data_IF_424402976627
#
_entry.id   IF_424402976627
#
_cell.length_a   1.000
_cell.length_b   1.000
_cell.length_c   1.000
_cell.angle_alpha   90.00
_cell.angle_beta   90.00
_cell.angle_gamma   90.00
#
_symmetry.space_group_name_H-M   'P 1'
#
loop_
_entity.id
_entity.type
_entity.pdbx_description
1 polymer ?
#
# COMPACT_ATOMS: atom_id res chain seq x y z
N UNK A 1 -21.40 -84.66 -19.22
CA UNK A 1 -19.77 -84.34 -19.69
C UNK A 1 -19.63 -82.89 -20.38
N UNK A 2 -20.98 -82.19 -21.11
CA UNK A 2 -20.66 -80.75 -21.59
C UNK A 2 -20.53 -79.65 -20.74
N UNK A 3 -20.88 -79.66 -19.64
CA UNK A 3 -21.21 -78.64 -18.25
C UNK A 3 -19.61 -78.77 -18.24
N UNK A 4 -19.18 -79.56 -17.18
CA UNK A 4 -18.04 -79.81 -16.35
C UNK A 4 -16.48 -79.47 -17.30
N UNK A 5 -16.64 -79.31 -18.83
CA UNK A 5 -15.70 -79.44 -19.49
C UNK A 5 -15.85 -77.67 -19.72
N UNK A 6 -17.26 -76.74 -19.59
CA UNK A 6 -17.01 -75.40 -19.97
C UNK A 6 -16.79 -74.99 -18.42
N UNK A 7 -17.00 -75.22 -17.12
CA UNK A 7 -16.61 -75.31 -15.79
C UNK A 7 -15.10 -74.84 -15.97
N UNK A 8 -14.08 -76.14 -16.32
CA UNK A 8 -12.63 -76.07 -16.74
C UNK A 8 -12.49 -75.07 -17.63
N UNK A 9 -12.83 -74.91 -18.85
CA UNK A 9 -12.61 -73.85 -19.75
C UNK A 9 -12.52 -72.27 -19.04
N UNK A 10 -13.16 -71.96 -17.97
CA UNK A 10 -13.52 -70.51 -17.40
C UNK A 10 -12.69 -70.67 -16.21
N UNK A 11 -12.67 -71.68 -15.40
CA UNK A 11 -11.66 -71.46 -14.37
C UNK A 11 -10.07 -71.02 -14.94
N UNK A 12 -9.51 -71.76 -16.29
CA UNK A 12 -8.65 -71.61 -16.74
C UNK A 12 -8.71 -70.34 -17.64
N UNK A 13 -9.42 -69.47 -18.05
CA UNK A 13 -9.55 -68.68 -18.51
C UNK A 13 -9.45 -67.33 -17.33
N UNK A 14 -10.45 -67.76 -16.19
CA UNK A 14 -9.63 -66.75 -14.92
C UNK A 14 -8.49 -66.99 -14.43
N UNK A 15 -7.92 -67.85 -14.08
CA UNK A 15 -6.65 -68.16 -13.93
C UNK A 15 -5.11 -67.39 -15.11
N UNK A 16 -5.96 -67.47 -16.23
CA UNK A 16 -5.17 -66.57 -16.94
C UNK A 16 -5.68 -64.98 -17.32
N UNK A 17 -6.49 -64.48 -16.69
CA UNK A 17 -6.77 -63.47 -16.79
C UNK A 17 -5.99 -62.79 -15.40
N UNK A 18 -5.99 -63.45 -14.31
CA UNK A 18 -5.83 -63.33 -12.96
C UNK A 18 -4.14 -63.17 -13.09
N UNK A 19 -3.19 -64.24 -13.62
CA UNK A 19 -1.62 -63.49 -14.18
C UNK A 19 -1.57 -62.74 -15.05
N UNK A 20 -2.24 -62.34 -16.22
CA UNK A 20 -2.24 -61.12 -17.02
C UNK A 20 -2.61 -60.04 -15.93
N UNK A 21 -3.40 -59.77 -15.13
CA UNK A 21 -3.61 -58.68 -14.40
C UNK A 21 -2.33 -58.61 -13.18
N UNK A 22 -1.97 -59.70 -12.63
CA UNK A 22 -0.72 -59.61 -12.11
C UNK A 22 0.45 -59.08 -12.91
N UNK A 23 0.87 -59.59 -13.51
CA UNK A 23 1.85 -59.22 -14.70
C UNK A 23 1.68 -57.61 -15.66
N UNK A 24 0.25 -57.22 -15.30
CA UNK A 24 0.27 -55.74 -15.88
C UNK A 24 0.43 -55.06 -14.29
N UNK A 25 -0.08 -55.20 -13.29
CA UNK A 25 0.51 -54.61 -12.13
C UNK A 25 2.05 -54.31 -11.90
N UNK A 26 2.55 -55.42 -12.00
CA UNK A 26 3.79 -55.60 -11.41
C UNK A 26 4.89 -54.60 -12.63
N UNK A 27 4.19 -54.67 -13.70
CA UNK A 27 4.89 -53.89 -15.38
C UNK A 27 4.67 -52.41 -14.74
N UNK A 28 3.44 -52.15 -13.97
CA UNK A 28 2.93 -50.69 -13.95
C UNK A 28 3.59 -49.97 -12.67
N UNK A 29 3.76 -50.64 -11.79
CA UNK A 29 4.67 -50.44 -10.58
C UNK A 29 6.22 -50.27 -10.73
N UNK A 30 6.74 -50.82 -11.60
CA UNK A 30 8.01 -50.40 -11.99
C UNK A 30 8.47 -49.19 -12.41
N UNK A 31 7.13 -49.20 -13.74
CA UNK A 31 6.91 -47.71 -14.29
C UNK A 31 6.69 -46.49 -13.74
N UNK A 32 6.06 -46.42 -12.99
CA UNK A 32 5.40 -45.85 -11.36
C UNK A 32 7.07 -45.76 -10.77
N UNK A 33 7.83 -46.62 -10.04
CA UNK A 33 9.32 -46.36 -9.74
C UNK A 33 9.98 -45.67 -10.25
N UNK A 34 10.23 -45.98 -11.81
CA UNK A 34 11.16 -45.35 -12.94
C UNK A 34 10.91 -43.81 -13.06
N UNK A 35 9.09 -43.58 -13.21
CA UNK A 35 8.75 -41.94 -13.22
C UNK A 35 9.16 -41.23 -11.92
N UNK A 36 9.39 -42.10 -10.81
CA UNK A 36 9.21 -41.30 -9.25
C UNK A 36 11.05 -40.84 -9.61
N UNK A 37 11.44 -42.06 -9.79
CA UNK A 37 13.08 -41.47 -9.72
C UNK A 37 14.10 -40.63 -10.82
N UNK A 38 12.85 -40.72 -11.94
CA UNK A 38 13.43 -39.55 -12.92
C UNK A 38 12.64 -37.77 -12.32
N UNK A 39 11.26 -38.10 -11.89
CA UNK A 39 10.62 -36.69 -10.92
C UNK A 39 11.88 -36.10 -9.99
N UNK A 40 12.68 -37.50 -9.11
CA UNK A 40 13.31 -36.77 -8.03
C UNK A 40 15.09 -36.34 -8.92
N UNK A 41 15.48 -36.58 -9.73
CA UNK A 41 16.18 -36.42 -10.23
C UNK A 41 16.15 -35.17 -10.73
N UNK A 42 14.93 -34.85 -11.45
CA UNK A 42 14.51 -33.39 -12.02
C UNK A 42 14.76 -32.40 -11.17
N UNK A 43 13.72 -32.23 -9.58
CA UNK A 43 13.91 -32.22 -8.34
C UNK A 43 15.42 -31.68 -7.85
N UNK A 44 16.23 -32.20 -7.93
CA UNK A 44 17.39 -32.01 -7.48
C UNK A 44 18.64 -31.14 -8.19
N UNK A 45 18.41 -31.66 -9.50
CA UNK A 45 18.80 -30.29 -10.71
C UNK A 45 18.15 -28.62 -10.59
N UNK A 46 16.55 -28.96 -10.66
CA UNK A 46 16.32 -27.83 -10.27
C UNK A 46 16.75 -26.88 -8.57
N UNK A 47 16.54 -27.72 -7.69
CA UNK A 47 17.54 -27.22 -6.58
C UNK A 47 19.02 -26.83 -6.66
N UNK A 48 19.97 -27.53 -7.63
CA UNK A 48 20.97 -26.74 -7.65
C UNK A 48 20.89 -25.73 -8.93
N UNK A 49 20.10 -25.39 -9.85
CA UNK A 49 20.01 -24.88 -10.32
C UNK A 49 19.83 -23.16 -9.12
N UNK A 50 18.82 -23.46 -8.74
CA UNK A 50 18.27 -22.24 -7.81
C UNK A 50 19.45 -22.26 -6.69
N UNK A 51 20.28 -22.76 -6.15
CA UNK A 51 21.19 -22.32 -5.55
C UNK A 51 22.41 -21.69 -5.98
N UNK A 52 22.74 -22.49 -7.36
CA UNK A 52 23.59 -21.35 -8.12
C UNK A 52 23.28 -19.85 -8.22
N UNK A 53 22.02 -19.76 -8.65
CA UNK A 53 21.68 -18.53 -9.32
C UNK A 53 21.18 -17.84 -7.96
N UNK A 54 20.98 -18.04 -6.79
CA UNK A 54 21.72 -17.74 -5.36
C UNK A 54 22.90 -17.01 -4.79
N UNK A 55 23.51 -18.07 -5.40
CA UNK A 55 24.89 -17.70 -5.08
C UNK A 55 25.78 -16.62 -6.32
N UNK A 56 25.29 -16.68 -7.19
CA UNK A 56 25.55 -15.68 -8.38
C UNK A 56 24.81 -14.37 -7.74
N UNK A 57 23.83 -14.16 -7.56
CA UNK A 57 23.45 -12.67 -7.07
C UNK A 57 23.70 -12.55 -5.65
N UNK A 58 24.46 -13.46 -4.76
CA UNK A 58 25.37 -13.24 -3.31
C UNK A 58 26.70 -12.96 -4.00
N UNK A 59 27.27 -13.05 -4.91
CA UNK A 59 28.61 -12.93 -5.28
C UNK A 59 28.04 -11.28 -6.42
N UNK A 60 27.08 -10.91 -7.06
CA UNK A 60 27.03 -9.79 -7.75
C UNK A 60 26.86 -8.89 -6.60
N UNK A 61 26.27 -9.11 -4.93
CA UNK A 61 25.90 -8.44 -3.94
C UNK A 61 27.47 -7.74 -3.20
N UNK A 62 28.16 -8.24 -3.50
CA UNK A 62 29.83 -8.91 -2.70
C UNK A 62 30.89 -8.28 -3.59
N UNK A 63 30.36 -7.91 -4.69
CA UNK A 63 31.29 -7.09 -5.19
C UNK A 63 30.54 -5.58 -5.01
N UNK A 64 29.96 -5.30 -4.57
CA UNK A 64 29.17 -3.57 -4.03
C UNK A 64 29.62 -3.53 -2.77
N UNK A 65 30.72 -3.34 -2.15
CA UNK A 65 31.16 -2.85 -1.01
C UNK A 65 31.34 -1.40 -0.56
N UNK A 66 30.72 -0.76 0.06
CA UNK A 66 30.33 0.58 0.47
C UNK A 66 30.08 1.23 0.30
N UNK A 67 28.45 0.96 -0.35
CA UNK A 67 27.24 2.18 -0.75
C UNK A 67 26.72 2.48 0.42
N UNK A 68 27.07 3.57 1.42
CA UNK A 68 25.87 3.98 2.45
C UNK A 68 24.28 2.97 1.82
N UNK A 69 23.22 2.28 2.17
CA UNK A 69 22.19 2.10 2.19
C UNK A 69 21.65 3.25 1.45
N UNK A 70 21.56 3.38 0.64
CA UNK A 70 20.65 4.32 -0.51
C UNK A 70 19.48 3.56 -0.74
N UNK A 71 18.51 4.87 -0.35
CA UNK A 71 16.88 4.70 -0.19
C UNK A 71 16.27 3.26 -1.33
N UNK A 72 15.82 2.47 -0.98
CA UNK A 72 15.37 1.20 -1.45
C UNK A 72 14.33 1.83 -2.60
N UNK A 73 14.24 2.89 -2.91
CA UNK A 73 13.22 3.79 -4.05
C UNK A 73 13.68 4.32 -5.00
N UNK A 74 14.54 4.07 -5.71
CA UNK A 74 14.84 4.64 -6.95
C UNK A 74 13.48 5.40 -7.33
N UNK A 75 13.13 6.57 -7.67
CA UNK A 75 12.00 6.60 -8.83
C UNK A 75 11.88 6.35 -9.75
N UNK A 76 11.26 5.98 -11.01
CA UNK A 76 11.07 5.22 -11.82
C UNK A 76 11.66 6.19 -13.32
N UNK A 77 12.31 7.40 -12.76
CA UNK A 77 12.92 8.52 -13.46
C UNK A 77 14.53 7.81 -13.67
N UNK A 78 14.90 7.88 -14.88
CA UNK A 78 16.59 8.25 -15.10
C UNK A 78 17.60 9.28 -13.90
N UNK A 79 18.38 8.75 -13.59
CA UNK A 79 19.43 9.62 -12.86
C UNK A 79 19.51 11.36 -13.02
N UNK A 80 19.50 11.52 -14.01
CA UNK A 80 19.10 13.19 -14.73
C UNK A 80 17.67 13.89 -13.87
N UNK A 81 16.42 13.19 -13.93
CA UNK A 81 15.55 13.74 -13.76
C UNK A 81 15.53 13.08 -12.12
N UNK A 82 16.00 11.94 -11.92
CA UNK A 82 15.88 11.56 -9.92
C UNK A 82 16.31 12.71 -9.63
N UNK A 83 18.07 13.06 -9.85
CA UNK A 83 18.69 13.66 -8.91
C UNK A 83 17.90 15.81 -9.03
N UNK A 84 17.39 15.93 -10.20
CA UNK A 84 16.98 17.66 -10.38
C UNK A 84 16.51 17.53 -9.12
N UNK A 85 17.14 18.86 -8.44
CA UNK A 85 16.87 19.68 -7.37
C UNK A 85 15.98 20.43 -7.72
N UNK A 86 14.56 20.74 -7.08
CA UNK A 86 14.02 21.56 -6.42
C UNK A 86 14.73 23.11 -5.79
N UNK A 87 14.41 23.96 -6.68
CA UNK A 87 14.78 25.15 -5.49
C UNK A 87 14.31 25.47 -4.92
N UNK A 88 14.37 26.28 -3.38
CA UNK A 88 13.90 26.35 -1.80
C UNK A 88 12.65 27.38 -2.42
N UNK A 89 12.52 28.19 -3.39
CA UNK A 89 11.78 29.18 -3.85
C UNK A 89 11.02 28.77 -4.84
N UNK A 90 10.74 27.32 -5.20
CA UNK A 90 9.92 27.04 -6.27
C UNK A 90 8.53 26.61 -5.86
N UNK A 91 7.58 27.23 -6.48
CA UNK A 91 6.06 27.77 -5.78
C UNK A 91 5.43 26.05 -6.10
N UNK A 92 4.75 25.75 -5.00
CA UNK A 92 3.76 24.59 -4.65
C UNK A 92 3.16 24.25 -6.19
N UNK A 93 2.79 23.39 -7.06
CA UNK A 93 2.03 22.96 -7.85
C UNK A 93 0.73 22.80 -7.71
N UNK A 94 -0.11 23.72 -8.13
CA UNK A 94 -1.45 24.23 -8.03
C UNK A 94 -2.11 23.26 -9.24
N UNK A 95 -2.19 22.30 -8.95
CA UNK A 95 -2.68 21.93 -10.50
C UNK A 95 -3.60 20.70 -9.94
N UNK A 96 -5.22 20.35 -10.27
CA UNK A 96 -6.09 19.58 -9.70
C UNK A 96 -5.69 18.37 -10.00
N UNK A 97 -5.41 17.09 -9.57
CA UNK A 97 -5.27 16.20 -9.93
C UNK A 97 -5.89 15.23 -11.20
N UNK A 98 -5.08 15.11 -12.34
CA UNK A 98 -5.82 14.47 -13.08
C UNK A 98 -6.22 13.17 -13.29
N UNK A 99 -7.70 12.79 -12.99
CA UNK A 99 -8.54 11.51 -12.69
C UNK A 99 -8.59 11.04 -14.13
N UNK A 100 -8.28 11.49 -15.45
CA UNK A 100 -9.07 10.79 -16.76
C UNK A 100 -10.01 11.28 -17.28
N UNK A 101 -11.15 12.35 -16.26
CA UNK A 101 -12.38 12.63 -17.16
C UNK A 101 -12.23 14.22 -17.43
N UNK A 102 -10.93 14.97 -16.92
CA UNK A 102 -10.88 16.08 -17.35
C UNK A 102 -10.12 15.92 -18.72
N UNK A 103 -10.28 17.28 -19.75
CA UNK A 103 -9.53 17.58 -20.92
C UNK A 103 -7.66 17.12 -20.52
N UNK A 104 -7.26 16.35 -21.25
CA UNK A 104 -5.59 16.24 -21.04
C UNK A 104 -5.28 17.55 -21.73
N UNK A 105 -5.53 18.14 -22.46
CA UNK A 105 -4.70 19.53 -22.92
C UNK A 105 -5.31 20.47 -22.03
N UNK A 106 -5.85 20.86 -21.53
CA UNK A 106 -6.15 21.93 -20.44
C UNK A 106 -5.67 21.71 -19.13
N UNK A 107 -5.59 20.28 -19.15
CA UNK A 107 -4.72 19.93 -17.90
C UNK A 107 -3.32 20.05 -17.94
N UNK A 108 -2.42 19.47 -19.08
CA UNK A 108 -1.23 19.69 -19.58
C UNK A 108 -1.26 21.61 -19.57
N UNK A 109 -1.96 22.23 -19.76
CA UNK A 109 -1.23 23.52 -20.32
C UNK A 109 -1.20 24.49 -18.77
N UNK A 110 -2.53 24.08 -17.88
CA UNK A 110 -2.38 24.52 -16.84
C UNK A 110 -0.88 23.78 -15.67
N UNK A 111 -0.66 22.48 -15.76
CA UNK A 111 0.76 22.62 -15.61
C UNK A 111 1.65 23.35 -16.25
N UNK A 112 1.90 23.14 -17.28
CA UNK A 112 2.93 24.02 -18.24
C UNK A 112 2.87 25.52 -17.61
N UNK A 113 1.76 26.24 -17.41
CA UNK A 113 1.47 27.54 -17.09
C UNK A 113 1.82 27.52 -15.94
N UNK A 114 1.91 26.55 -14.67
CA UNK A 114 2.66 26.73 -13.38
C UNK A 114 4.19 26.46 -13.16
N UNK A 115 4.31 26.20 -14.40
CA UNK A 115 6.12 26.00 -14.29
C UNK A 115 6.68 26.87 -14.57
N UNK A 116 5.83 27.69 -16.15
CA UNK A 116 6.71 28.95 -16.22
C UNK A 116 6.56 29.97 -15.29
N UNK A 117 5.83 30.09 -14.28
CA UNK A 117 5.33 30.82 -13.60
C UNK A 117 6.70 30.77 -12.10
N UNK A 118 6.36 29.33 -11.81
CA UNK A 118 7.53 28.74 -11.11
C UNK A 118 9.18 29.19 -11.54
N UNK A 119 9.50 29.34 -12.78
CA UNK A 119 11.08 28.78 -12.92
C UNK A 119 11.82 28.01 -13.02
N UNK A 120 10.48 27.14 -13.59
CA UNK A 120 10.85 25.31 -13.50
C UNK A 120 11.54 25.25 -15.26
N UNK A 121 12.41 23.84 -15.50
CA UNK A 121 12.66 23.44 -16.52
C UNK A 121 11.78 22.26 -17.22
N UNK A 122 12.54 21.68 -18.17
CA UNK A 122 12.15 20.42 -18.83
C UNK A 122 12.44 19.39 -17.88
N UNK A 123 13.05 19.52 -17.21
CA UNK A 123 13.94 18.42 -15.94
C UNK A 123 12.78 18.27 -14.75
N UNK A 124 12.53 19.61 -14.28
CA UNK A 124 11.62 19.96 -13.22
C UNK A 124 9.94 19.79 -13.60
N UNK A 125 10.10 19.42 -14.67
CA UNK A 125 8.70 18.99 -15.34
C UNK A 125 8.62 17.75 -15.27
N UNK A 126 9.53 17.23 -15.96
CA UNK A 126 9.13 15.77 -15.94
C UNK A 126 9.45 14.89 -14.19
N UNK A 127 9.90 15.52 -13.42
CA UNK A 127 9.95 14.99 -12.21
C UNK A 127 8.64 15.43 -11.84
N UNK A 128 7.85 16.21 -11.71
CA UNK A 128 6.63 16.92 -11.20
C UNK A 128 5.54 16.66 -11.77
N UNK A 129 5.28 16.42 -12.93
CA UNK A 129 4.30 16.28 -13.35
C UNK A 129 3.63 14.69 -13.64
N UNK A 130 4.34 13.68 -12.79
CA UNK A 130 3.25 12.41 -12.48
C UNK A 130 2.93 12.32 -11.05
N UNK A 131 3.16 13.83 -10.33
CA UNK A 131 2.48 14.31 -8.79
C UNK A 131 1.45 15.10 -9.51
N UNK A 132 0.85 15.32 -10.59
CA UNK A 132 -0.22 16.11 -10.71
C UNK A 132 -1.40 14.66 -11.40
N UNK A 133 -0.89 13.65 -11.48
CA UNK A 133 -2.00 11.85 -11.82
C UNK A 133 -2.50 11.53 -10.62
N UNK A 134 -4.27 11.59 -10.54
CA UNK A 134 -4.78 10.97 -9.42
C UNK A 134 -4.19 9.39 -9.43
N UNK A 135 -3.43 9.16 -8.18
CA UNK A 135 -3.41 7.45 -7.68
C UNK A 135 -1.73 7.57 -7.87
N UNK A 136 -1.39 9.00 -8.53
CA UNK A 136 0.24 8.35 -8.62
C UNK A 136 0.54 8.23 -6.79
N UNK A 137 1.87 7.67 -7.00
CA UNK A 137 2.11 7.18 -5.73
C UNK A 137 2.67 8.77 -4.58
N UNK A 138 3.19 9.40 -5.51
CA UNK A 138 3.55 10.52 -4.80
C UNK A 138 2.43 12.02 -4.28
N UNK A 139 1.37 11.49 -5.29
CA UNK A 139 0.14 12.46 -5.06
C UNK A 139 -0.61 12.13 -3.81
N UNK A 140 0.18 10.60 -3.19
CA UNK A 140 -0.97 10.70 -1.73
C UNK A 140 -1.11 11.40 -0.95
N UNK A 141 -1.86 11.98 -0.42
CA UNK A 141 -1.92 13.57 0.44
C UNK A 141 -0.45 12.76 2.21
N UNK A 142 0.41 13.98 2.11
CA UNK A 142 1.05 13.01 2.96
C UNK A 142 0.74 12.85 4.31
N UNK A 143 0.67 11.15 4.36
CA UNK A 143 0.66 10.89 5.81
C UNK A 143 0.85 11.49 6.84
N UNK A 144 0.00 11.98 8.01
CA UNK A 144 0.27 12.52 9.02
C UNK A 144 0.25 12.06 10.73
N UNK A 145 1.35 12.32 10.86
CA UNK A 145 2.18 11.63 12.34
C UNK A 145 0.89 12.04 13.39
N UNK A 146 1.20 11.75 14.62
CA UNK A 146 0.15 12.18 15.83
C UNK A 146 1.12 13.61 16.11
N UNK A 147 2.13 13.91 15.87
CA UNK A 147 2.49 15.15 16.28
C UNK A 147 2.12 16.13 15.45
N UNK A 148 2.27 15.86 14.18
CA UNK A 148 1.41 17.02 13.35
C UNK A 148 0.09 17.66 14.16
N UNK A 149 -1.06 16.86 15.00
CA UNK A 149 -1.78 17.39 15.45
C UNK A 149 -1.61 18.23 16.61
N UNK A 150 -0.50 18.39 17.43
CA UNK A 150 -0.45 19.21 18.08
C UNK A 150 0.15 20.71 17.65
N UNK A 151 0.16 20.59 16.31
CA UNK A 151 0.41 22.10 15.44
C UNK A 151 -0.86 23.04 15.45
N UNK A 152 -1.85 21.58 14.97
CA UNK A 152 -3.20 22.33 14.69
C UNK A 152 -4.13 23.59 15.97
N UNK A 153 -3.79 24.40 15.53
CA UNK A 153 -4.51 25.70 16.93
C UNK A 153 -5.66 26.13 16.01
N UNK A 154 -6.80 26.39 16.92
CA UNK A 154 -7.98 27.54 16.54
C UNK A 154 -7.28 28.77 16.83
N UNK A 155 -7.56 29.53 15.93
CA UNK A 155 -6.76 31.15 15.53
C UNK A 155 -8.23 32.02 16.40
N UNK A 156 -7.40 33.57 16.40
CA UNK A 156 -8.29 34.72 16.98
C UNK A 156 -9.88 34.41 16.59
N UNK A 157 -10.14 34.19 14.92
CA UNK A 157 -11.23 35.13 14.47
C UNK A 157 -11.77 33.67 14.23
N UNK A 158 -11.67 31.86 14.43
CA UNK A 158 -12.00 31.34 13.63
C UNK A 158 -12.89 30.25 14.80
N UNK A 159 -13.94 30.61 14.10
CA UNK A 159 -15.27 29.49 14.75
C UNK A 159 -14.68 28.08 15.50
N UNK A 160 -15.49 27.49 16.21
CA UNK A 160 -15.13 26.54 16.95
C UNK A 160 -15.35 25.24 16.02
N UNK A 161 -16.88 25.76 14.90
CA UNK A 161 -16.95 25.13 13.96
C UNK A 161 -16.16 24.77 13.33
N UNK A 162 -15.48 25.88 13.11
CA UNK A 162 -14.52 25.64 11.76
C UNK A 162 -12.64 25.09 11.74
N UNK A 163 -12.54 24.71 13.16
CA UNK A 163 -11.68 24.92 14.16
C UNK A 163 -11.86 23.10 13.98
N UNK A 164 -13.06 22.55 14.52
CA UNK A 164 -13.30 21.45 14.38
C UNK A 164 -13.27 20.71 12.85
N UNK A 165 -13.95 20.67 11.88
CA UNK A 165 -13.72 20.59 10.74
C UNK A 165 -12.14 20.32 9.98
N UNK A 166 -11.31 21.20 10.57
CA UNK A 166 -9.63 21.17 9.98
C UNK A 166 -9.47 20.09 11.27
N UNK A 167 -9.66 20.09 12.69
CA UNK A 167 -9.10 19.45 12.98
C UNK A 167 -9.40 17.58 12.52
N UNK A 168 -10.57 17.37 12.43
CA UNK A 168 -11.46 16.10 11.52
C UNK A 168 -10.92 16.08 10.47
N UNK A 169 -10.44 16.90 9.66
CA UNK A 169 -9.64 16.38 8.34
C UNK A 169 -8.40 15.93 8.40
N UNK A 170 -7.11 16.41 9.53
CA UNK A 170 -6.08 15.91 9.86
C UNK A 170 -6.10 14.51 10.54
N UNK A 171 -7.31 14.36 11.34
CA UNK A 171 -7.32 12.96 12.09
C UNK A 171 -7.43 12.07 10.99
N UNK A 172 -8.19 12.28 10.00
CA UNK A 172 -8.48 11.29 8.81
C UNK A 172 -7.36 10.75 8.22
N UNK A 173 -6.13 11.93 8.18
CA UNK A 173 -4.38 11.51 7.31
C UNK A 173 -3.97 10.87 8.59
N UNK A 174 -4.33 10.47 9.30
CA UNK A 174 -3.17 9.76 10.43
C UNK A 174 -3.74 8.34 10.84
N UNK A 175 -2.49 7.63 10.26
CA UNK A 175 -2.25 6.21 10.34
C UNK A 175 -2.07 5.97 11.99
N UNK A 176 -3.53 6.22 13.21
CA UNK A 176 -3.09 5.57 14.19
C UNK A 176 -4.25 4.96 14.90
N UNK A 177 -3.90 3.44 15.28
CA UNK A 177 -5.36 2.77 15.95
C UNK A 177 -5.50 3.47 17.31
N UNK A 178 -4.54 3.49 17.95
CA UNK A 178 -4.35 4.06 19.62
C UNK A 178 -5.45 5.59 19.73
N UNK A 179 -5.73 6.27 19.02
CA UNK A 179 -6.23 7.59 18.88
C UNK A 179 -6.29 8.65 20.40
N UNK A 180 -5.25 7.98 21.75
CA UNK A 180 -5.39 8.45 22.37
C UNK A 180 -4.55 10.24 22.99
N UNK A 181 -3.89 10.12 21.95
CA UNK A 181 -3.65 11.10 21.90
C UNK A 181 -4.05 12.96 21.78
N UNK A 182 -5.35 12.14 20.39
CA UNK A 182 -6.23 13.31 19.56
C UNK A 182 -7.13 13.83 20.46
N UNK A 183 -7.55 13.91 21.62
CA UNK A 183 -8.05 14.53 22.30
C UNK A 183 -7.76 15.54 23.05
N UNK A 184 -6.16 14.90 23.63
CA UNK A 184 -4.61 15.81 24.02
C UNK A 184 -4.64 16.83 22.70
N UNK A 185 -4.12 16.59 21.57
CA UNK A 185 -3.80 18.00 20.75
C UNK A 185 -5.31 18.73 20.35
N UNK A 186 -6.41 18.18 20.14
CA UNK A 186 -7.51 18.94 19.99
C UNK A 186 -7.54 19.88 21.38
N UNK A 187 -7.64 19.53 22.69
CA UNK A 187 -7.61 20.44 24.09
C UNK A 187 -6.82 21.53 23.63
N UNK A 188 -5.00 21.16 23.57
CA UNK A 188 -3.72 21.88 23.55
C UNK A 188 -3.82 22.89 22.39
N UNK A 189 -5.13 22.24 21.13
CA UNK A 189 -5.22 23.64 20.18
C UNK A 189 -6.56 24.35 19.97
N UNK A 190 -7.19 23.65 21.06
CA UNK A 190 -8.32 25.05 21.38
C UNK A 190 -7.82 26.46 22.40
N UNK A 191 -8.58 27.60 21.74
CA UNK A 191 -8.59 28.91 22.16
C UNK A 191 -9.33 28.67 23.66
N UNK A 192 -8.49 29.38 24.87
CA UNK A 192 -8.91 29.45 26.10
C UNK A 192 -10.29 30.20 26.00
N UNK A 193 -11.19 30.16 26.28
CA UNK A 193 -12.55 30.60 26.35
C UNK A 193 -13.36 29.37 26.96
N UNK A 194 -14.84 29.85 27.23
CA UNK A 194 -16.16 29.26 27.81
C UNK A 194 -15.72 27.92 27.66
N UNK A 195 -15.84 27.06 26.31
CA UNK A 195 -16.25 25.94 26.04
C UNK A 195 -14.13 25.52 26.19
N UNK A 196 -13.60 25.76 25.99
CA UNK A 196 -12.11 24.99 26.30
C UNK A 196 -12.24 24.63 27.95
N UNK A 197 -12.75 25.60 28.55
CA UNK A 197 -12.54 25.51 30.39
C UNK A 197 -13.99 24.50 30.28
N UNK A 198 -15.09 24.27 30.14
CA UNK A 198 -15.72 23.31 30.10
C UNK A 198 -15.66 21.86 29.61
N UNK A 199 -14.43 21.88 28.54
CA UNK A 199 -13.90 20.61 27.87
C UNK A 199 -13.05 20.24 29.38
N UNK A 200 -12.23 20.89 29.28
CA UNK A 200 -11.25 20.43 30.63
C UNK A 200 -11.76 20.11 31.96
N UNK A 201 -12.71 20.14 32.22
CA UNK A 201 -13.49 20.23 33.63
C UNK A 201 -14.40 18.31 33.63
N UNK A 202 -14.56 18.26 32.37
CA UNK A 202 -15.19 16.82 31.58
C UNK A 202 -14.69 15.60 31.25
N UNK A 203 -12.95 15.94 31.35
CA UNK A 203 -12.18 15.28 30.81
C UNK A 203 -12.85 13.98 29.97
N UNK A 204 -12.84 14.44 28.77
CA UNK A 204 -13.71 13.64 27.48
C UNK A 204 -12.82 12.29 27.23
N UNK A 205 -13.00 11.24 26.92
CA UNK A 205 -11.86 10.05 26.95
C UNK A 205 -12.11 9.70 25.42
N UNK A 206 -13.05 10.47 24.62
CA UNK A 206 -12.71 10.15 23.09
C UNK A 206 -13.36 11.50 21.78
N UNK A 207 -12.90 10.82 20.97
CA UNK A 207 -13.30 12.45 19.72
C UNK A 207 -14.52 12.34 20.05
N UNK A 208 -15.69 11.51 19.66
CA UNK A 208 -17.15 11.18 19.38
C UNK A 208 -17.56 12.17 20.83
N UNK A 209 -17.03 12.29 22.04
CA UNK A 209 -17.86 12.71 22.73
C UNK A 209 -17.19 14.23 22.73
N UNK A 210 -16.14 14.91 21.85
CA UNK A 210 -15.66 16.14 21.94
C UNK A 210 -16.65 16.47 20.77
N UNK A 211 -17.08 15.95 19.98
CA UNK A 211 -18.41 16.34 18.16
C UNK A 211 -19.37 16.71 19.38
N UNK A 212 -19.89 15.96 19.70
CA UNK A 212 -21.59 15.70 20.71
C UNK A 212 -21.62 17.08 21.31
N UNK A 213 -20.25 17.46 22.06
CA UNK A 213 -19.86 18.50 22.76
C UNK A 213 -19.86 20.17 22.36
N UNK A 214 -19.61 20.00 21.24
CA UNK A 214 -19.13 21.29 20.32
C UNK A 214 -20.39 21.11 19.42
N UNK A 215 -21.11 20.10 19.28
CA UNK A 215 -22.76 20.23 18.57
C UNK A 215 -23.23 21.03 19.50
N UNK A 216 -23.55 20.66 20.60
CA UNK A 216 -24.23 21.29 21.61
C UNK A 216 -23.98 22.50 21.88
N UNK A 217 -23.01 23.03 21.94
CA UNK A 217 -22.39 24.60 22.36
C UNK A 217 -22.18 25.76 21.46
N UNK A 218 -22.25 24.97 20.21
CA UNK A 218 -22.81 25.49 18.72
C UNK A 218 -24.78 25.97 18.71
N UNK A 219 -25.08 24.81 19.32
CA UNK A 219 -26.56 24.83 19.00
C UNK A 219 -26.83 26.05 20.43
N UNK A 220 -26.38 25.72 21.74
CA UNK A 220 -26.83 26.83 22.79
C UNK A 220 -26.21 28.01 22.15
N UNK A 221 -24.97 28.77 22.00
CA UNK A 221 -24.66 30.09 21.04
C UNK A 221 -25.45 30.40 20.07
N UNK A 222 -25.56 29.80 19.03
CA UNK A 222 -26.93 30.04 17.66
C UNK A 222 -28.35 30.45 18.27
N UNK A 223 -28.88 29.78 19.65
CA UNK A 223 -30.04 29.74 20.45
C UNK A 223 -29.98 31.33 21.08
N UNK A 224 -28.69 31.83 21.04
CA UNK A 224 -28.57 33.71 22.17
C UNK A 224 -28.63 34.58 21.23
N UNK A 225 -28.97 34.31 19.81
CA UNK A 225 -28.96 35.58 18.54
C UNK A 225 -29.96 35.78 18.63
#
# INVERSE_FOLDING_TARGET
MRTVAQLQARSEEHSRLSAEAETRHRLAEERHAEAMKMAEQREEELRRQIENLRTRNEQELEGRGEHVAQPLWKQPFCEEIDEARIPPHFREIMVDPFDGTQDPHAHLQAFQTQMYISGGDDKLSCKLFPGTLKGFAANKPKRLEVADLFDIRQTGGESLKSYMARFNDATVRVDDPNQKFFVKAFQKGLRVGPFSDALALQRPTSMEEICLKVEKHIEMEEDRH
#
